data_IF_363730332866
#
_entry.id   IF_363730332866
#
_cell.length_a   1.000
_cell.length_b   1.000
_cell.length_c   1.000
_cell.angle_alpha   90.00
_cell.angle_beta   90.00
_cell.angle_gamma   90.00
#
_symmetry.space_group_name_H-M   'P 1'
#
loop_
_entity.id
_entity.type
_entity.pdbx_description
1 polymer ?
#
# COMPACT_ATOMS: atom_id res chain seq x y z
N UNK A 1 -13.60 19.41 3.70
CA UNK A 1 -12.63 19.23 2.52
C UNK A 1 -12.81 18.14 1.05
N UNK A 2 -11.99 17.71 0.33
CA UNK A 2 -12.22 16.68 -0.20
C UNK A 2 -11.28 15.81 0.09
N UNK A 3 -11.43 14.53 0.45
CA UNK A 3 -11.75 13.44 0.86
C UNK A 3 -10.02 12.86 0.47
N UNK A 4 -9.70 12.82 -0.08
CA UNK A 4 -8.54 13.03 -0.87
C UNK A 4 -7.61 13.64 -1.04
N UNK A 5 -7.91 15.17 -1.27
CA UNK A 5 -6.94 16.47 -1.56
C UNK A 5 -6.32 16.23 -2.83
N UNK A 6 -7.05 15.26 -3.73
CA UNK A 6 -6.63 14.90 -5.17
C UNK A 6 -7.68 15.11 -6.25
N UNK A 7 -7.11 15.63 -7.46
CA UNK A 7 -7.96 15.94 -8.13
C UNK A 7 -8.52 14.56 -8.83
N UNK A 8 -9.23 14.15 -9.73
CA UNK A 8 -9.11 12.91 -10.65
C UNK A 8 -8.52 12.78 -11.32
N UNK A 9 -7.52 12.01 -11.61
CA UNK A 9 -6.38 11.91 -12.75
C UNK A 9 -5.52 10.38 -12.73
N UNK A 10 -5.28 10.32 -14.04
CA UNK A 10 -4.50 8.61 -14.60
C UNK A 10 -3.24 8.61 -13.71
N UNK A 11 -2.80 9.57 -12.81
CA UNK A 11 -1.22 9.69 -12.29
C UNK A 11 -1.35 8.73 -10.96
N UNK A 12 -3.02 8.63 -10.23
CA UNK A 12 -2.39 8.28 -8.81
C UNK A 12 -3.01 6.76 -9.07
N UNK A 13 -2.58 6.01 -7.90
CA UNK A 13 -2.17 4.62 -7.52
C UNK A 13 -4.10 4.01 -7.77
N UNK A 14 -4.74 4.48 -7.57
CA UNK A 14 -6.67 3.70 -7.52
C UNK A 14 -7.01 3.37 -8.75
N UNK A 15 -6.70 4.60 -9.78
CA UNK A 15 -7.31 3.60 -10.83
C UNK A 15 -6.57 2.42 -11.73
N UNK A 16 -4.80 2.69 -11.25
CA UNK A 16 -4.20 1.62 -12.00
C UNK A 16 -4.66 0.29 -11.13
N UNK A 17 -4.63 0.63 -9.64
CA UNK A 17 -5.44 -0.80 -9.03
C UNK A 17 -6.27 -1.18 -9.93
N UNK A 18 -7.58 -0.81 -9.82
CA UNK A 18 -8.52 -0.95 -10.50
C UNK A 18 -8.83 -1.19 -11.55
N UNK A 19 -8.28 -0.59 -12.32
CA UNK A 19 -7.49 -1.25 -14.33
C UNK A 19 -6.89 -2.83 -14.02
N UNK A 20 -6.20 -2.85 -13.39
CA UNK A 20 -5.34 -4.50 -12.66
C UNK A 20 -6.82 -5.42 -12.74
N UNK A 21 -7.83 -5.12 -11.64
CA UNK A 21 -8.60 -5.74 -11.12
C UNK A 21 -9.77 -6.18 -12.17
N UNK A 22 -9.83 -5.08 -13.25
CA UNK A 22 -10.93 -5.44 -14.12
C UNK A 22 -9.99 -6.07 -15.40
N UNK A 23 -8.88 -6.12 -15.79
CA UNK A 23 -8.17 -6.50 -16.97
C UNK A 23 -7.43 -7.62 -16.52
N UNK A 24 -6.60 -8.33 -16.00
CA UNK A 24 -5.54 -9.10 -15.61
C UNK A 24 -6.10 -10.02 -14.29
N UNK A 25 -6.92 -11.54 -15.04
CA UNK A 25 -7.60 -12.62 -14.44
C UNK A 25 -6.31 -12.96 -13.44
N UNK A 26 -5.38 -12.81 -13.75
CA UNK A 26 -4.93 -13.53 -12.47
C UNK A 26 -4.67 -12.51 -11.02
N UNK A 27 -4.82 -11.21 -11.31
CA UNK A 27 -4.72 -10.47 -10.08
C UNK A 27 -5.83 -10.37 -9.60
N UNK A 28 -7.38 -11.04 -10.37
CA UNK A 28 -8.65 -11.16 -9.49
C UNK A 28 -8.66 -12.12 -8.87
N UNK A 29 -7.84 -13.41 -9.57
CA UNK A 29 -7.91 -14.87 -8.62
C UNK A 29 -7.12 -14.63 -7.36
N UNK A 30 -6.03 -13.76 -7.27
CA UNK A 30 -4.83 -13.36 -6.30
C UNK A 30 -5.76 -12.79 -5.10
N UNK A 31 -6.63 -11.85 -5.44
CA UNK A 31 -7.73 -11.11 -4.50
C UNK A 31 -8.74 -11.84 -4.11
N UNK A 32 -9.33 -12.99 -4.87
CA UNK A 32 -10.36 -13.50 -4.17
C UNK A 32 -9.84 -14.53 -3.54
N UNK A 33 -8.32 -15.01 -3.84
CA UNK A 33 -8.02 -16.52 -2.79
C UNK A 33 -7.34 -15.73 -1.68
N UNK A 34 -7.32 -14.13 -1.24
CA UNK A 34 -6.40 -13.67 -0.24
C UNK A 34 -5.52 -13.73 -0.14
N UNK A 35 -4.40 -13.60 -1.60
CA UNK A 35 -3.07 -14.04 -1.88
C UNK A 35 -2.50 -12.39 -2.61
N UNK A 36 -3.04 -11.35 -2.50
CA UNK A 36 -2.85 -10.28 -3.21
C UNK A 36 -2.35 -9.21 -2.01
N UNK A 37 -1.37 -8.56 -2.54
CA UNK A 37 -1.40 -6.88 -1.43
C UNK A 37 -0.84 -5.84 -2.65
N UNK A 38 -1.30 -4.88 -2.31
CA UNK A 38 -1.02 -3.59 -3.03
C UNK A 38 -0.18 -3.30 -2.36
N UNK A 39 0.61 -2.40 -2.98
CA UNK A 39 1.71 -1.25 -2.36
C UNK A 39 1.95 -0.14 -3.49
N UNK A 40 2.51 0.71 -3.26
CA UNK A 40 3.04 2.14 -3.73
C UNK A 40 4.94 1.28 -3.70
N UNK A 41 6.23 1.64 -4.34
CA UNK A 41 7.11 0.90 -4.33
C UNK A 41 7.84 1.16 -2.84
N UNK A 42 7.42 1.94 -2.23
CA UNK A 42 7.87 1.90 -0.55
C UNK A 42 7.70 0.74 0.00
N UNK A 43 6.15 0.45 0.06
CA UNK A 43 5.50 -0.63 0.60
C UNK A 43 6.26 -2.24 -0.17
N UNK A 44 6.87 -1.82 -1.88
CA UNK A 44 7.27 -2.92 -1.97
C UNK A 44 8.61 -3.31 -1.88
N UNK A 45 9.54 -2.56 -1.39
CA UNK A 45 10.97 -2.66 -0.83
C UNK A 45 10.74 -2.74 0.59
N UNK A 46 9.80 -2.19 1.54
CA UNK A 46 9.94 -2.75 2.80
C UNK A 46 9.31 -4.26 3.21
N UNK A 47 8.60 -4.66 2.18
CA UNK A 47 7.91 -6.32 2.08
C UNK A 47 9.26 -6.73 1.78
N UNK A 48 9.73 -6.88 0.67
CA UNK A 48 11.07 -7.61 0.09
C UNK A 48 12.40 -7.50 1.69
N UNK A 49 12.76 -6.39 1.76
CA UNK A 49 13.56 -6.32 2.54
C UNK A 49 13.44 -6.82 4.35
N UNK A 50 12.15 -7.08 4.48
CA UNK A 50 11.69 -7.49 5.87
C UNK A 50 11.13 -8.63 5.75
N UNK A 51 11.75 -9.76 4.88
CA UNK A 51 11.37 -11.41 4.63
C UNK A 51 10.57 -11.41 3.72
N UNK A 52 9.89 -10.78 3.13
CA UNK A 52 8.59 -10.89 1.78
C UNK A 52 7.33 -11.95 2.14
N UNK A 53 7.90 -13.31 1.76
CA UNK A 53 7.07 -14.29 2.02
C UNK A 53 6.91 -15.07 3.02
N UNK A 54 8.52 -14.70 3.28
CA UNK A 54 8.70 -15.83 4.81
C UNK A 54 8.17 -14.48 6.44
N UNK A 55 7.27 -13.72 6.14
CA UNK A 55 7.48 -12.66 7.03
C UNK A 55 7.57 -11.11 6.95
N UNK A 56 7.77 -10.59 5.49
CA UNK A 56 7.84 -9.82 5.06
C UNK A 56 6.44 -8.49 5.94
N UNK A 57 6.90 -7.13 6.54
CA UNK A 57 6.23 -6.53 6.95
C UNK A 57 5.49 -5.28 5.72
N UNK A 58 4.26 -5.38 5.64
CA UNK A 58 3.22 -4.88 4.38
C UNK A 58 2.55 -3.52 5.27
N UNK A 59 3.43 -2.17 4.81
CA UNK A 59 3.16 -1.21 5.18
C UNK A 59 3.57 0.27 4.22
N UNK A 60 2.91 1.28 4.67
CA UNK A 60 3.62 2.60 3.82
C UNK A 60 3.28 3.56 4.36
N UNK A 61 4.29 4.70 4.28
CA UNK A 61 4.16 6.43 4.98
C UNK A 61 2.89 6.67 4.47
N UNK A 62 2.38 7.78 5.43
CA UNK A 62 1.07 9.14 5.51
C UNK A 62 1.73 9.56 3.72
N UNK A 63 2.72 10.01 3.35
CA UNK A 63 3.15 10.83 2.21
C UNK A 63 2.51 10.05 1.01
N UNK A 64 3.33 8.38 0.98
CA UNK A 64 3.11 7.87 -0.30
C UNK A 64 1.89 7.74 -0.02
N UNK A 65 0.75 6.93 1.29
CA UNK A 65 -0.27 6.50 0.81
C UNK A 65 -1.31 8.19 0.47
N UNK A 66 -0.91 9.47 0.82
CA UNK A 66 -1.13 10.62 0.38
C UNK A 66 -2.00 10.20 -1.06
N UNK A 67 -0.76 9.99 -1.95
CA UNK A 67 -0.39 9.44 -3.30
C UNK A 67 -1.71 8.63 -4.05
N UNK A 68 -2.56 8.01 -3.45
CA UNK A 68 -3.18 6.86 -3.98
C UNK A 68 -4.35 7.03 -4.33
N UNK A 69 -5.13 7.86 -3.84
CA UNK A 69 -6.45 8.23 -3.73
C UNK A 69 -7.03 7.41 -3.33
N UNK A 70 -6.43 7.01 -1.96
CA UNK A 70 -7.50 6.02 -1.01
C UNK A 70 -7.10 6.31 0.49
N UNK A 71 -6.35 7.07 0.74
CA UNK A 71 -6.22 7.67 2.21
C UNK A 71 -7.19 8.84 2.20
N UNK A 72 -7.66 9.25 2.97
CA UNK A 72 -8.61 10.48 3.78
C UNK A 72 -7.41 11.03 4.26
N UNK A 73 -7.38 12.38 3.81
CA UNK A 73 -6.47 13.42 4.53
C UNK A 73 -6.42 13.57 5.44
N UNK A 74 -7.70 13.76 6.57
CA UNK A 74 -7.81 14.68 7.85
C UNK A 74 -7.43 13.52 8.59
N UNK A 75 -7.84 12.28 8.33
CA UNK A 75 -7.66 10.75 9.75
C UNK A 75 -6.46 10.48 9.21
N UNK A 76 -5.57 10.27 8.17
CA UNK A 76 -4.29 9.54 7.85
C UNK A 76 -4.51 8.24 7.72
N UNK A 77 -5.49 7.26 7.23
CA UNK A 77 -6.36 6.27 6.97
C UNK A 77 -7.06 6.30 5.94
N UNK A 78 -6.73 5.00 5.42
CA UNK A 78 -7.79 3.73 4.25
C UNK A 78 -9.15 4.87 4.19
N UNK A 79 -9.63 5.16 3.42
CA UNK A 79 -10.53 5.62 3.68
C UNK A 79 -12.16 4.76 2.88
N UNK A 80 -13.00 4.15 3.81
CA UNK A 80 -13.83 3.10 3.07
C UNK A 80 -15.09 3.83 2.27
N UNK A 81 -14.95 4.94 2.08
CA UNK A 81 -16.11 5.31 0.66
C UNK A 81 -15.22 5.48 -0.38
N UNK A 82 -14.07 5.82 -0.51
CA UNK A 82 -13.01 5.99 -1.28
C UNK A 82 -12.72 4.62 -2.15
N UNK A 83 -12.19 3.71 -0.84
CA UNK A 83 -11.98 2.07 -1.24
C UNK A 83 -13.22 1.23 -1.77
N UNK A 84 -14.27 1.70 -1.65
CA UNK A 84 -15.89 1.07 -2.06
C UNK A 84 -16.04 2.09 -3.56
N UNK A 85 -15.69 3.50 -3.57
CA UNK A 85 -15.69 3.85 -4.92
C UNK A 85 -15.13 3.62 -5.93
N UNK A 86 -13.62 2.62 -5.73
CA UNK A 86 -13.02 2.77 -6.69
C UNK A 86 -13.01 0.45 -6.62
N UNK A 87 -13.61 -0.02 -5.68
CA UNK A 87 -14.09 -1.11 -5.76
C UNK A 87 -13.06 -2.34 -5.32
N UNK A 88 -12.15 -1.25 -4.27
CA UNK A 88 -10.96 -1.95 -4.19
C UNK A 88 -10.97 -2.41 -2.37
N UNK A 89 -10.85 -3.55 -2.01
CA UNK A 89 -10.47 -4.18 -0.71
C UNK A 89 -9.51 -3.97 0.12
N UNK A 90 -9.66 -3.35 0.91
CA UNK A 90 -9.20 -2.45 2.58
C UNK A 90 -8.09 -3.78 2.57
N UNK A 91 -8.31 -4.76 2.77
CA UNK A 91 -7.43 -5.84 2.82
C UNK A 91 -6.26 -6.23 2.40
N UNK A 92 -6.27 -5.26 0.94
CA UNK A 92 -5.48 -5.72 0.17
C UNK A 92 -4.32 -4.18 0.18
N UNK A 93 -4.39 -3.41 1.06
CA UNK A 93 -3.67 -1.98 1.25
C UNK A 93 -2.51 -2.21 2.19
N UNK A 94 -1.36 -1.74 2.50
CA UNK A 94 -0.55 -1.79 3.42
C UNK A 94 -0.96 -1.24 4.88
N UNK A 95 -0.31 -0.98 5.82
CA UNK A 95 -1.07 -0.28 7.19
C UNK A 95 0.00 1.12 6.67
N UNK A 96 -0.76 2.05 7.40
CA UNK A 96 -0.15 3.14 7.18
C UNK A 96 0.46 3.78 8.44
N UNK A 97 1.70 4.11 8.43
CA UNK A 97 3.07 4.56 9.49
C UNK A 97 3.12 6.01 9.17
N UNK A 98 3.72 6.94 10.24
CA UNK A 98 4.44 8.03 9.78
C UNK A 98 5.20 7.94 9.20
N UNK A 99 5.70 8.89 8.83
CA UNK A 99 7.41 9.29 7.91
C UNK A 99 8.38 9.49 8.76
N UNK A 100 8.51 9.13 10.30
CA UNK A 100 9.82 8.63 10.91
C UNK A 100 9.29 8.04 11.94
N UNK A 101 9.93 7.01 11.94
CA UNK A 101 9.86 5.40 13.04
C UNK A 101 10.84 4.17 12.57
N UNK A 102 10.59 3.34 13.69
CA UNK A 102 11.53 2.01 13.13
C UNK A 102 10.25 1.24 12.67
N UNK A 103 10.59 1.04 11.46
CA UNK A 103 9.31 0.24 10.94
C UNK A 103 9.60 -1.56 10.87
N UNK A 104 11.03 -1.64 10.82
CA UNK A 104 11.58 -2.86 10.84
C UNK A 104 12.93 -2.78 10.91
N UNK A 105 13.03 -4.40 10.21
CA UNK A 105 14.88 -5.01 10.34
C UNK A 105 15.21 -5.22 9.34
N UNK A 106 16.16 -4.96 8.70
CA UNK A 106 16.57 -5.76 7.02
C UNK A 106 16.64 -7.51 7.52
N UNK A 107 16.31 -8.29 6.74
CA UNK A 107 16.44 -10.10 7.57
C UNK A 107 17.59 -10.39 6.71
N UNK A 108 18.11 -9.90 5.67
CA UNK A 108 18.93 -10.47 4.27
C UNK A 108 20.58 -9.58 4.61
N UNK A 109 21.61 -10.64 4.28
CA UNK A 109 22.78 -10.16 4.68
C UNK A 109 23.25 -9.00 3.50
N UNK A 110 23.89 -8.44 3.16
CA UNK A 110 25.26 -8.35 4.41
C UNK A 110 24.61 -7.10 5.44
N UNK A 111 22.91 -6.38 5.04
CA UNK A 111 22.61 -5.45 6.07
C UNK A 111 21.77 -5.94 6.76
N UNK A 112 21.94 -6.98 7.27
CA UNK A 112 21.23 -7.88 8.57
C UNK A 112 21.03 -7.27 9.86
N UNK A 113 19.91 -6.97 10.33
CA UNK A 113 19.10 -6.35 11.55
C UNK A 113 19.57 -4.55 11.42
N UNK A 114 20.43 -4.28 10.56
CA UNK A 114 19.84 -2.76 10.31
C UNK A 114 18.50 -2.77 10.06
N UNK A 115 18.83 -1.47 11.00
CA UNK A 115 16.50 -0.78 11.07
C UNK A 115 16.06 -0.17 9.85
N UNK A 116 15.42 -0.30 8.88
CA UNK A 116 14.78 0.62 8.12
C UNK A 116 13.95 1.56 9.17
N UNK A 117 14.52 2.65 8.99
CA UNK A 117 13.85 4.03 9.42
C UNK A 117 14.07 4.98 8.73
N UNK A 118 13.28 6.02 8.37
CA UNK A 118 12.94 7.52 7.79
C UNK A 118 11.88 8.11 8.59
#
# INVERSE_FOLDING_TARGET
MPLCGLPISPYFSALKLRWLIDNVPAVRKAIREGRCLFGTVDSWLVWNLTGGKDGGLHLTDVTNASRTMLMNIDSLQWDPVLCRYFGIPMSLLPDIHSSSEIYGRLTEDPLKGVPISG
#
